data_IF_534552373891
#
_entry.id   IF_534552373891
#
_cell.length_a   1.000
_cell.length_b   1.000
_cell.length_c   1.000
_cell.angle_alpha   90.00
_cell.angle_beta   90.00
_cell.angle_gamma   90.00
#
_symmetry.space_group_name_H-M   'P 1'
#
loop_
_entity.id
_entity.type
_entity.pdbx_description
1 polymer ?
#
# COMPACT_ATOMS: atom_id res chain seq x y z
N UNK A 1 -48.03 -16.41 -1.93
CA UNK A 1 -47.17 -16.75 -1.60
C UNK A 1 -47.62 -17.52 -0.08
N UNK A 2 -47.04 -18.87 0.21
CA UNK A 2 -47.66 -19.52 1.24
C UNK A 2 -46.53 -19.00 2.29
N UNK A 3 -47.27 -18.86 3.70
CA UNK A 3 -46.49 -18.49 4.63
C UNK A 3 -45.14 -19.58 5.07
N UNK A 4 -45.15 -21.23 4.76
CA UNK A 4 -43.52 -22.43 4.12
C UNK A 4 -42.93 -21.13 3.42
N UNK A 5 -43.32 -21.22 1.63
CA UNK A 5 -42.17 -20.53 1.21
C UNK A 5 -41.62 -18.81 1.97
N UNK A 6 -42.46 -18.10 2.37
CA UNK A 6 -41.57 -17.43 3.06
C UNK A 6 -40.29 -17.14 4.13
N UNK A 7 -41.08 -18.42 4.81
CA UNK A 7 -39.86 -19.07 6.22
C UNK A 7 -38.65 -19.86 5.15
N UNK A 8 -38.93 -20.35 4.01
CA UNK A 8 -37.45 -20.82 3.66
C UNK A 8 -36.74 -20.08 2.46
N UNK A 9 -37.44 -19.12 2.43
CA UNK A 9 -36.85 -17.60 1.69
C UNK A 9 -35.46 -17.15 2.86
N UNK A 10 -36.63 -16.87 4.18
CA UNK A 10 -35.48 -16.13 4.57
C UNK A 10 -34.40 -17.00 5.45
N UNK A 11 -35.07 -18.05 5.78
CA UNK A 11 -33.88 -19.10 6.66
C UNK A 11 -32.44 -19.29 5.57
N UNK A 12 -33.19 -19.43 3.81
CA UNK A 12 -32.13 -19.30 3.28
C UNK A 12 -31.06 -18.11 3.02
N UNK A 13 -31.90 -16.81 3.42
CA UNK A 13 -30.84 -15.81 3.41
C UNK A 13 -30.15 -15.53 4.64
N UNK A 14 -30.45 -16.08 5.70
CA UNK A 14 -30.08 -15.86 7.17
C UNK A 14 -28.62 -16.91 6.76
N UNK A 15 -29.21 -18.30 6.08
CA UNK A 15 -27.66 -18.96 5.80
C UNK A 15 -26.90 -18.58 5.08
N UNK A 16 -27.18 -18.00 3.87
CA UNK A 16 -26.29 -17.34 2.76
C UNK A 16 -25.30 -16.36 3.71
N UNK A 17 -26.40 -15.16 4.63
CA UNK A 17 -25.41 -14.04 4.97
C UNK A 17 -24.37 -14.88 6.57
N UNK A 18 -25.27 -15.96 6.84
CA UNK A 18 -23.89 -16.44 8.17
C UNK A 18 -23.08 -16.99 7.48
N UNK A 19 -23.05 -17.50 6.50
CA UNK A 19 -21.83 -18.34 5.64
C UNK A 19 -20.77 -17.50 4.97
N UNK A 20 -21.59 -16.56 4.78
CA UNK A 20 -20.92 -15.14 4.22
C UNK A 20 -20.26 -14.79 5.12
N UNK A 21 -20.34 -14.57 6.33
CA UNK A 21 -19.48 -13.34 7.23
C UNK A 21 -18.54 -14.65 7.59
N UNK A 22 -18.55 -16.13 7.81
CA UNK A 22 -17.90 -16.83 8.05
C UNK A 22 -16.66 -16.75 7.34
N UNK A 23 -17.08 -16.81 5.85
CA UNK A 23 -16.23 -16.80 4.73
C UNK A 23 -15.32 -16.17 4.42
N UNK A 24 -15.98 -14.48 4.81
CA UNK A 24 -15.47 -13.20 4.59
C UNK A 24 -13.98 -13.37 5.59
N UNK A 25 -14.43 -13.14 7.01
CA UNK A 25 -13.58 -13.60 8.58
C UNK A 25 -12.65 -14.45 8.34
N UNK A 26 -12.82 -16.01 7.08
CA UNK A 26 -11.81 -16.61 7.20
C UNK A 26 -10.55 -16.46 6.05
N UNK A 27 -11.18 -15.43 4.84
CA UNK A 27 -10.52 -14.94 3.42
C UNK A 27 -9.56 -13.94 4.14
N UNK A 28 -10.23 -12.98 5.16
CA UNK A 28 -9.46 -12.09 5.33
C UNK A 28 -8.26 -11.82 5.59
N UNK A 29 -7.19 -12.71 6.20
CA UNK A 29 -5.61 -13.14 6.32
C UNK A 29 -4.79 -13.45 4.94
N UNK A 30 -5.65 -13.66 3.50
CA UNK A 30 -5.40 -13.93 2.17
C UNK A 30 -5.59 -12.88 1.47
N UNK A 31 -6.32 -12.01 1.86
CA UNK A 31 -7.06 -10.81 1.03
C UNK A 31 -5.82 -9.44 0.65
N UNK A 32 -4.63 -9.65 1.34
CA UNK A 32 -3.39 -9.40 0.89
C UNK A 32 -3.13 -10.15 -0.89
N UNK A 33 -2.49 -11.37 -0.47
CA UNK A 33 -2.75 -12.40 -1.92
C UNK A 33 -3.54 -12.26 -2.62
N UNK A 34 -4.93 -12.00 -2.46
CA UNK A 34 -5.89 -11.93 -3.65
C UNK A 34 -5.99 -10.44 -4.63
N UNK A 35 -5.82 -10.10 -3.17
CA UNK A 35 -5.79 -8.14 -4.35
C UNK A 35 -4.31 -8.34 -4.87
N UNK A 36 -3.33 -8.55 -4.19
CA UNK A 36 -1.86 -9.00 -5.05
C UNK A 36 -1.85 -9.20 -6.48
N UNK A 37 -2.66 -10.73 -6.75
CA UNK A 37 -3.15 -11.57 -7.69
C UNK A 37 -3.83 -10.31 -8.30
N UNK A 38 -4.87 -9.79 -8.38
CA UNK A 38 -6.05 -8.95 -8.98
C UNK A 38 -4.97 -7.53 -9.85
N UNK A 39 -4.11 -7.30 -8.76
CA UNK A 39 -2.96 -5.91 -9.52
C UNK A 39 -2.31 -6.85 -10.00
N UNK A 40 -1.72 -8.09 -10.60
CA UNK A 40 -0.96 -8.23 -10.92
C UNK A 40 -1.48 -8.78 -11.97
N UNK A 41 -2.50 -9.57 -12.13
CA UNK A 41 -3.67 -9.66 -13.61
C UNK A 41 -3.70 -8.75 -14.24
N UNK A 42 -4.19 -7.49 -13.55
CA UNK A 42 -4.60 -6.07 -14.13
C UNK A 42 -3.41 -5.77 -15.23
N UNK A 43 -2.14 -5.56 -15.08
CA UNK A 43 -0.90 -5.36 -15.25
C UNK A 43 -0.42 -6.34 -15.95
N UNK A 44 -0.38 -7.56 -16.48
CA UNK A 44 0.30 -8.54 -17.10
C UNK A 44 -1.03 -8.95 -18.07
N UNK A 45 -2.32 -9.11 -18.10
CA UNK A 45 -3.03 -9.23 -18.72
C UNK A 45 -2.94 -8.94 -20.50
N UNK A 46 -2.63 -8.10 -20.53
CA UNK A 46 -2.42 -7.65 -21.73
C UNK A 46 -1.15 -8.61 -22.55
N UNK A 47 -0.12 -8.50 -21.67
CA UNK A 47 1.11 -9.42 -22.26
C UNK A 47 0.54 -10.77 -22.21
N UNK A 48 -0.69 -11.65 -21.64
CA UNK A 48 -1.05 -12.88 -21.69
C UNK A 48 -1.53 -12.59 -23.16
N UNK A 49 -2.91 -12.10 -23.51
CA UNK A 49 -3.61 -11.35 -24.67
C UNK A 49 -2.18 -11.50 -25.90
N UNK A 50 -1.32 -10.84 -25.66
CA UNK A 50 0.04 -11.23 -26.68
C UNK A 50 0.33 -12.51 -27.07
N UNK A 51 0.59 -13.18 -26.13
CA UNK A 51 0.69 -14.42 -26.36
C UNK A 51 -0.04 -15.59 -26.46
N UNK A 52 -1.07 -14.88 -26.36
CA UNK A 52 -2.03 -16.31 -26.34
C UNK A 52 -2.90 -16.09 -28.28
N UNK A 53 -3.13 -14.45 -28.44
CA UNK A 53 -3.95 -14.27 -30.00
C UNK A 53 -2.49 -14.02 -30.99
N UNK A 54 -1.81 -13.14 -31.32
CA UNK A 54 -0.50 -13.06 -31.38
C UNK A 54 0.53 -14.21 -31.62
N UNK A 55 1.00 -14.80 -30.66
CA UNK A 55 1.87 -15.99 -30.88
C UNK A 55 1.26 -17.27 -30.42
N UNK A 56 0.26 -17.56 -30.73
CA UNK A 56 -0.67 -18.66 -30.51
C UNK A 56 -0.19 -20.07 -29.47
N UNK A 57 0.44 -19.21 -28.47
CA UNK A 57 0.59 -20.11 -27.27
C UNK A 57 -0.54 -20.74 -26.75
N UNK A 58 -0.09 -21.82 -26.43
CA UNK A 58 -1.17 -22.47 -25.16
C UNK A 58 -1.47 -22.01 -23.80
N UNK A 59 -2.55 -21.51 -23.64
CA UNK A 59 -3.08 -20.47 -22.51
C UNK A 59 -2.34 -21.07 -21.09
N UNK A 60 -2.21 -22.17 -20.61
CA UNK A 60 -1.62 -22.15 -19.43
C UNK A 60 -0.24 -22.49 -19.81
N UNK A 61 0.52 -22.28 -21.10
CA UNK A 61 2.03 -21.96 -20.87
C UNK A 61 2.11 -20.66 -20.80
N UNK A 62 1.57 -20.05 -21.75
CA UNK A 62 1.69 -18.41 -21.41
C UNK A 62 1.72 -18.09 -19.84
N UNK A 63 0.64 -18.42 -19.38
CA UNK A 63 -0.01 -18.10 -18.33
C UNK A 63 1.48 -18.32 -17.35
N UNK A 64 1.68 -19.95 -17.09
CA UNK A 64 3.22 -20.42 -16.55
C UNK A 64 4.32 -19.22 -16.78
N UNK A 65 4.77 -18.85 -18.07
CA UNK A 65 5.98 -18.01 -18.59
C UNK A 65 5.37 -16.70 -17.72
N UNK A 66 4.22 -16.30 -17.74
CA UNK A 66 4.09 -14.76 -17.25
C UNK A 66 4.06 -14.60 -15.99
N UNK A 67 3.34 -15.74 -14.80
CA UNK A 67 3.93 -16.08 -13.82
C UNK A 67 4.92 -15.95 -13.38
N UNK A 68 6.09 -16.92 -13.89
CA UNK A 68 7.58 -16.65 -13.97
C UNK A 68 8.17 -15.75 -13.83
N UNK A 69 7.91 -15.12 -14.80
CA UNK A 69 8.14 -13.63 -15.19
C UNK A 69 7.94 -12.90 -14.37
N UNK A 70 6.61 -12.23 -13.69
CA UNK A 70 6.83 -11.73 -12.71
C UNK A 70 7.05 -12.34 -10.92
N UNK A 71 7.37 -13.55 -11.16
CA UNK A 71 8.35 -13.79 -10.31
C UNK A 71 9.61 -13.04 -10.33
N UNK A 72 10.22 -13.26 -11.33
CA UNK A 72 11.13 -12.55 -11.71
C UNK A 72 11.59 -10.85 -11.11
N UNK A 73 10.50 -10.40 -11.90
CA UNK A 73 10.67 -9.37 -12.10
C UNK A 73 10.08 -8.44 -10.83
N UNK A 74 9.37 -8.63 -9.66
CA UNK A 74 8.27 -8.34 -9.14
C UNK A 74 9.25 -8.70 -7.59
N UNK A 75 8.65 -9.99 -7.10
CA UNK A 75 8.74 -10.88 -6.13
C UNK A 75 10.31 -11.20 -5.77
N UNK A 76 11.41 -11.72 -7.07
CA UNK A 76 12.60 -11.71 -6.18
C UNK A 76 13.49 -10.51 -5.89
N UNK A 77 13.36 -9.00 -6.57
CA UNK A 77 14.20 -7.89 -5.93
C UNK A 77 13.76 -7.64 -4.82
N UNK A 78 12.19 -7.53 -4.51
CA UNK A 78 11.41 -7.35 -3.34
C UNK A 78 11.81 -8.41 -2.30
N UNK A 79 12.22 -9.88 -2.54
CA UNK A 79 12.81 -10.53 -1.87
C UNK A 79 13.96 -10.55 -1.37
N UNK A 80 15.07 -9.79 -2.04
CA UNK A 80 16.26 -9.83 -1.84
C UNK A 80 16.02 -8.22 -1.24
N UNK A 81 15.57 -7.19 -1.39
CA UNK A 81 15.54 -6.27 -0.45
C UNK A 81 15.45 -6.61 0.73
N UNK A 82 13.98 -6.97 1.03
CA UNK A 82 13.70 -7.67 2.50
C UNK A 82 14.69 -8.61 3.28
N UNK A 83 14.87 -9.45 2.68
CA UNK A 83 16.56 -9.99 3.25
C UNK A 83 17.51 -9.23 3.85
N UNK A 84 18.25 -8.19 1.98
CA UNK A 84 19.02 -6.95 2.62
C UNK A 84 18.80 -6.29 4.09
N UNK A 85 17.69 -5.89 4.24
CA UNK A 85 17.37 -5.01 5.79
C UNK A 85 17.07 -5.72 6.31
N UNK A 86 16.64 -7.06 6.62
CA UNK A 86 16.46 -8.14 7.58
C UNK A 86 17.55 -8.57 8.22
N UNK A 87 18.71 -8.86 7.52
CA UNK A 87 20.46 -9.26 7.63
C UNK A 87 20.51 -8.43 8.25
N UNK A 88 20.57 -6.86 7.85
CA UNK A 88 21.05 -5.31 8.80
C UNK A 88 20.50 -5.27 9.72
N UNK A 89 19.48 -5.49 9.96
CA UNK A 89 18.55 -5.20 11.16
C UNK A 89 18.83 -6.38 12.24
N UNK A 90 19.37 -6.92 11.65
CA UNK A 90 19.89 -8.41 12.85
C UNK A 90 21.08 -8.30 13.38
N UNK A 91 22.22 -7.44 12.32
CA UNK A 91 23.45 -6.44 12.95
C UNK A 91 23.39 -5.89 13.93
N UNK A 92 22.31 -4.73 13.97
CA UNK A 92 21.92 -3.89 14.73
C UNK A 92 21.51 -4.29 16.42
N UNK A 93 22.09 -4.06 17.13
CA UNK A 93 22.08 -4.65 18.51
C UNK A 93 20.89 -3.82 18.78
N UNK A 94 19.48 -4.59 18.73
CA UNK A 94 18.00 -3.88 18.85
C UNK A 94 18.00 -3.79 20.82
N UNK A 95 18.72 -4.22 21.47
CA UNK A 95 18.95 -3.78 23.02
C UNK A 95 18.50 -2.64 23.12
N UNK A 96 16.96 -2.48 23.65
CA UNK A 96 16.37 -0.95 24.69
C UNK A 96 17.73 0.10 24.69
N UNK A 97 18.62 -0.71 25.60
CA UNK A 97 19.85 0.44 25.90
C UNK A 97 20.45 0.74 24.83
N UNK A 98 20.65 0.47 23.74
CA UNK A 98 21.65 1.24 22.51
C UNK A 98 20.50 2.65 22.16
N UNK A 99 19.27 2.14 22.06
CA UNK A 99 18.27 3.73 21.51
C UNK A 99 17.85 4.04 22.39
N UNK A 100 17.86 3.68 23.93
CA UNK A 100 17.40 4.78 25.12
C UNK A 100 19.07 5.49 25.26
N UNK A 101 20.45 5.13 25.23
CA UNK A 101 20.87 6.33 25.63
C UNK A 101 20.93 7.08 24.56
N UNK A 102 21.00 7.61 23.49
CA UNK A 102 21.46 8.69 22.98
C UNK A 102 20.23 9.51 22.79
N UNK A 103 19.03 8.93 23.51
CA UNK A 103 17.75 9.73 23.45
C UNK A 103 17.87 10.29 24.54
N UNK A 104 18.22 9.89 25.37
CA UNK A 104 18.44 10.60 27.08
C UNK A 104 19.30 11.93 26.70
N UNK A 105 20.63 11.40 26.10
CA UNK A 105 21.59 12.34 26.20
C UNK A 105 20.74 13.75 25.05
N UNK A 106 20.06 13.36 24.28
CA UNK A 106 19.36 14.51 23.41
C UNK A 106 18.17 15.33 24.67
N UNK A 107 17.50 14.78 25.63
CA UNK A 107 16.83 14.95 26.50
C UNK A 107 17.57 15.76 27.70
N UNK A 108 18.67 15.27 28.15
CA UNK A 108 19.63 16.07 29.15
C UNK A 108 19.91 17.10 28.32
N UNK A 109 20.50 17.59 27.02
CA UNK A 109 20.89 18.78 26.19
C UNK A 109 19.99 19.37 26.21
N UNK A 110 18.62 19.25 25.59
CA UNK A 110 17.63 19.70 25.78
C UNK A 110 17.28 20.26 26.95
N UNK A 111 17.45 19.42 28.10
CA UNK A 111 16.94 20.07 29.57
C UNK A 111 17.54 21.47 30.08
N UNK A 112 18.91 20.45 29.56
CA UNK A 112 20.30 22.01 30.16
C UNK A 112 20.17 22.83 28.98
N UNK A 113 19.66 23.14 27.93
CA UNK A 113 20.07 24.17 27.25
C UNK A 113 18.81 24.95 27.15
N UNK A 114 17.34 24.68 27.50
CA UNK A 114 15.94 25.16 27.13
C UNK A 114 15.46 25.44 28.72
N UNK A 115 16.05 24.27 29.65
CA UNK A 115 14.82 24.26 30.59
C UNK A 115 13.15 23.05 31.19
N UNK A 116 13.04 22.90 29.76
CA UNK A 116 12.16 21.80 29.38
C UNK A 116 12.42 20.59 29.44
N UNK A 117 12.01 19.70 30.14
CA UNK A 117 12.38 18.12 30.20
C UNK A 117 10.58 17.96 29.12
N UNK A 118 11.85 17.25 27.90
CA UNK A 118 11.15 16.91 26.57
C UNK A 118 10.86 15.45 26.97
N UNK A 119 11.61 14.23 27.56
CA UNK A 119 11.54 12.96 27.48
C UNK A 119 11.09 13.14 29.06
N UNK A 120 9.52 12.73 29.70
CA UNK A 120 8.68 12.56 30.72
C UNK A 120 9.32 11.06 30.98
N UNK A 121 9.03 10.43 31.98
CA UNK A 121 9.28 8.84 32.21
C UNK A 121 8.19 7.91 31.28
N UNK A 122 7.14 8.80 31.06
CA UNK A 122 6.06 8.05 30.11
C UNK A 122 6.64 7.81 28.53
N UNK A 123 7.17 8.92 27.95
CA UNK A 123 7.40 9.02 26.82
C UNK A 123 8.73 7.92 26.43
N UNK A 124 9.62 7.78 27.87
CA UNK A 124 10.76 6.91 27.95
C UNK A 124 10.32 4.97 27.49
N UNK A 125 8.91 5.07 28.49
CA UNK A 125 8.34 4.03 29.20
C UNK A 125 8.24 3.36 27.44
N UNK A 126 7.13 4.31 26.71
CA UNK A 126 6.49 4.05 25.24
C UNK A 126 7.44 3.57 24.39
N UNK A 127 8.93 4.49 24.08
CA UNK A 127 9.97 4.27 23.33
C UNK A 127 10.43 2.84 23.74
N UNK A 128 10.59 2.09 24.64
CA UNK A 128 11.11 1.08 24.87
C UNK A 128 10.06 0.03 25.03
N UNK A 129 8.74 0.09 25.14
CA UNK A 129 7.94 -0.63 24.45
C UNK A 129 7.29 -1.12 23.38
N UNK A 130 7.50 -0.11 22.42
CA UNK A 130 7.75 -0.21 20.57
C UNK A 130 8.53 -1.17 20.27
N UNK A 131 10.31 -0.55 20.81
CA UNK A 131 10.89 -1.92 20.17
C UNK A 131 10.63 -3.49 19.89
N UNK A 132 10.15 -3.62 21.07
CA UNK A 132 9.82 -5.50 20.90
C UNK A 132 8.93 -5.35 20.11
N UNK A 133 7.83 -4.49 19.79
CA UNK A 133 6.83 -4.58 19.26
C UNK A 133 7.21 -4.23 17.30
N UNK A 134 8.18 -3.84 17.01
CA UNK A 134 8.18 -3.46 15.96
C UNK A 134 8.94 -5.29 15.76
N UNK A 135 10.15 -5.68 17.03
CA UNK A 135 10.50 -7.16 16.22
C UNK A 135 9.25 -8.14 16.26
N UNK A 136 8.63 -8.24 17.14
CA UNK A 136 7.26 -8.39 16.38
C UNK A 136 6.45 -8.86 15.21
N UNK A 137 6.39 -7.80 14.54
CA UNK A 137 5.45 -7.16 13.51
C UNK A 137 6.41 -7.79 12.66
N UNK A 138 7.98 -7.05 12.88
CA UNK A 138 8.58 -7.80 11.59
C UNK A 138 9.17 -9.39 11.16
N UNK A 139 8.46 -10.41 12.44
CA UNK A 139 8.60 -11.90 12.27
C UNK A 139 7.24 -12.38 12.19
N UNK A 140 6.48 -11.91 12.62
CA UNK A 140 4.86 -12.35 12.10
C UNK A 140 4.37 -11.79 10.46
N UNK A 141 4.85 -10.55 10.93
CA UNK A 141 4.41 -10.17 9.04
C UNK A 141 5.27 -11.23 8.04
N UNK A 142 6.69 -11.59 8.25
CA UNK A 142 7.65 -12.29 7.20
C UNK A 142 6.39 -13.65 7.27
N UNK A 143 6.13 -14.55 7.79
CA UNK A 143 5.36 -15.51 7.68
C UNK A 143 4.20 -15.06 6.85
N UNK A 144 3.09 -14.09 7.51
CA UNK A 144 1.79 -13.59 6.83
C UNK A 144 2.19 -13.10 5.40
N UNK A 145 3.60 -12.69 5.35
CA UNK A 145 4.05 -11.98 3.58
C UNK A 145 4.56 -13.18 2.59
N UNK A 146 5.03 -14.54 2.96
CA UNK A 146 4.69 -15.84 2.44
C UNK A 146 3.56 -16.83 2.35
N UNK A 147 3.05 -16.65 2.77
CA UNK A 147 1.76 -17.44 2.91
C UNK A 147 1.03 -16.08 2.05
N UNK A 148 0.98 -14.96 1.70
CA UNK A 148 -0.01 -14.12 0.65
C UNK A 148 0.61 -14.04 -0.55
N UNK A 149 2.04 -14.26 -0.39
CA UNK A 149 2.94 -14.47 -1.80
C UNK A 149 2.35 -15.56 -2.94
N UNK A 150 2.26 -16.80 -1.99
CA UNK A 150 2.06 -17.61 -2.07
C UNK A 150 0.29 -17.85 -2.85
N UNK A 151 -0.32 -17.34 -2.30
CA UNK A 151 -1.77 -17.18 -2.49
C UNK A 151 -1.71 -16.16 -3.86
N UNK A 152 -1.25 -14.87 -3.95
CA UNK A 152 -0.99 -14.53 -5.02
C UNK A 152 -0.80 -15.08 -6.17
N UNK A 153 0.27 -15.82 -6.34
CA UNK A 153 1.20 -16.23 -7.32
C UNK A 153 0.01 -17.76 -7.92
N UNK A 154 -0.14 -18.48 -6.91
CA UNK A 154 -1.36 -19.57 -7.47
C UNK A 154 -2.87 -18.65 -7.57
N UNK A 155 -3.47 -17.86 -7.39
CA UNK A 155 -4.69 -17.07 -7.85
C UNK A 155 -4.02 -16.61 -9.14
N UNK A 156 -2.94 -15.91 -9.29
CA UNK A 156 -2.59 -14.91 -11.04
C UNK A 156 -2.66 -16.10 -11.65
N UNK A 157 -2.12 -17.60 -11.48
CA UNK A 157 -1.66 -18.64 -12.30
C UNK A 157 -3.31 -18.61 -13.09
N UNK A 158 -3.92 -18.85 -12.43
CA UNK A 158 -5.66 -20.07 -12.27
C UNK A 158 -6.12 -18.02 -13.29
N UNK A 159 -5.63 -16.64 -12.50
CA UNK A 159 -6.78 -15.86 -13.43
C UNK A 159 -6.34 -16.10 -14.67
N UNK A 160 -5.09 -15.74 -14.59
CA UNK A 160 -4.37 -15.74 -16.24
C UNK A 160 -5.26 -16.73 -17.30
N UNK A 161 -4.82 -18.45 -16.56
CA UNK A 161 -5.86 -19.12 -17.64
C UNK A 161 -7.34 -18.99 -18.01
N UNK A 162 -8.46 -18.32 -16.63
CA UNK A 162 -9.75 -17.86 -16.55
C UNK A 162 -9.98 -16.60 -17.38
N UNK A 163 -9.27 -16.32 -17.29
CA UNK A 163 -9.20 -14.44 -17.58
C UNK A 163 -10.59 -13.88 -18.11
N UNK A 164 -10.56 -14.30 -19.47
CA UNK A 164 -11.72 -13.94 -20.30
C UNK A 164 -13.30 -14.66 -19.60
N UNK A 165 -13.57 -15.58 -19.21
CA UNK A 165 -14.68 -16.19 -18.46
C UNK A 165 -14.74 -15.54 -16.90
N UNK A 166 -13.80 -14.96 -16.50
CA UNK A 166 -13.73 -14.46 -14.86
C UNK A 166 -14.26 -13.14 -15.51
N UNK A 167 -13.67 -12.02 -16.25
CA UNK A 167 -14.54 -10.86 -16.95
C UNK A 167 -16.01 -11.04 -17.58
N UNK A 168 -16.42 -11.83 -18.08
CA UNK A 168 -17.59 -12.13 -18.45
C UNK A 168 -18.28 -12.28 -17.39
N UNK A 169 -17.73 -12.90 -16.40
CA UNK A 169 -18.75 -13.66 -15.29
C UNK A 169 -18.84 -12.37 -14.09
N UNK A 170 -17.88 -11.45 -14.15
CA UNK A 170 -17.85 -10.20 -13.61
C UNK A 170 -19.15 -9.47 -13.80
N UNK A 171 -18.57 -8.97 -15.06
CA UNK A 171 -19.83 -7.99 -15.86
C UNK A 171 -21.31 -8.68 -16.01
N UNK A 172 -21.65 -9.84 -15.66
CA UNK A 172 -22.93 -10.62 -15.43
C UNK A 172 -23.11 -10.41 -13.97
N UNK A 173 -22.57 -10.26 -12.84
CA UNK A 173 -22.41 -9.98 -11.99
C UNK A 173 -22.91 -8.58 -11.16
N UNK A 174 -22.33 -8.01 -12.29
CA UNK A 174 -22.41 -6.63 -11.59
C UNK A 174 -24.19 -5.85 -11.69
N UNK A 175 -24.75 -5.40 -10.76
CA UNK A 175 -25.99 -4.91 -10.87
C UNK A 175 -26.30 -3.89 -11.39
N UNK A 176 -25.41 -3.24 -12.64
CA UNK A 176 -25.44 -1.88 -12.92
C UNK A 176 -26.02 -2.42 -14.89
N UNK A 177 -26.77 -1.40 -15.23
CA UNK A 177 -26.01 -1.01 -16.85
C UNK A 177 -24.98 -1.11 -17.73
N UNK A 178 -24.79 -1.66 -18.35
CA UNK A 178 -23.97 -1.91 -19.31
C UNK A 178 -22.82 -0.45 -19.38
N UNK A 179 -23.33 0.46 -19.63
CA UNK A 179 -22.71 2.06 -19.34
C UNK A 179 -22.09 1.85 -17.41
N UNK A 180 -22.68 2.13 -16.87
CA UNK A 180 -22.37 2.23 -15.56
C UNK A 180 -21.48 1.12 -15.37
N UNK A 181 -21.73 -0.44 -15.88
CA UNK A 181 -20.54 -1.60 -15.35
C UNK A 181 -19.32 -1.07 -16.32
N UNK A 182 -19.43 -0.31 -17.46
CA UNK A 182 -17.75 -0.15 -17.93
C UNK A 182 -17.52 0.97 -17.62
N UNK A 183 -18.03 2.51 -16.70
CA UNK A 183 -17.62 3.25 -16.00
C UNK A 183 -16.91 2.27 -14.98
N UNK A 184 -17.59 1.62 -14.26
CA UNK A 184 -16.92 0.98 -12.53
C UNK A 184 -15.67 0.28 -13.09
N UNK A 185 -15.64 -0.48 -13.79
CA UNK A 185 -14.45 -1.60 -14.73
C UNK A 185 -13.40 -0.42 -14.91
N UNK A 186 -13.74 0.17 -15.49
CA UNK A 186 -12.57 1.57 -16.35
C UNK A 186 -12.07 2.23 -15.04
N UNK A 187 -12.63 2.65 -14.13
CA UNK A 187 -12.21 2.84 -13.03
C UNK A 187 -11.14 1.92 -11.78
N UNK A 188 -11.44 0.93 -11.56
CA UNK A 188 -10.86 0.01 -11.44
C UNK A 188 -9.27 -0.80 -12.00
N UNK A 189 -9.52 -0.39 -12.88
CA UNK A 189 -8.10 -0.73 -14.08
C UNK A 189 -7.87 0.22 -13.83
N UNK A 190 -8.07 1.68 -13.96
CA UNK A 190 -7.58 2.73 -13.91
C UNK A 190 -6.70 3.20 -12.56
N UNK A 191 -7.47 3.34 -11.83
CA UNK A 191 -6.68 3.49 -9.90
C UNK A 191 -5.78 2.15 -9.50
N UNK A 192 -5.93 1.12 -10.18
CA UNK A 192 -5.23 0.14 -9.68
C UNK A 192 -3.98 -0.05 -10.50
N UNK A 193 -4.08 0.39 -11.37
CA UNK A 193 -2.98 0.15 -12.59
C UNK A 193 -1.93 1.65 -12.73
N UNK A 194 -2.65 2.28 -11.84
CA UNK A 194 -1.81 4.08 -11.45
C UNK A 194 -0.69 3.83 -10.28
N UNK A 195 -1.73 2.75 -9.08
CA UNK A 195 -0.93 2.98 -8.21
C UNK A 195 0.00 1.70 -8.30
N UNK A 196 -0.11 0.83 -8.79
CA UNK A 196 0.74 -0.55 -8.99
C UNK A 196 2.31 -0.06 -9.72
N UNK A 197 2.05 0.85 -10.47
CA UNK A 197 2.95 0.86 -11.33
C UNK A 197 3.75 3.00 -10.50
N UNK A 198 2.82 3.45 -10.18
CA UNK A 198 3.16 4.88 -9.56
C UNK A 198 3.99 4.80 -8.44
N UNK A 199 3.31 4.24 -7.24
CA UNK A 199 3.84 4.09 -5.89
C UNK A 199 5.29 3.06 -6.29
N UNK A 200 5.84 1.99 -6.72
CA UNK A 200 7.14 1.72 -6.95
C UNK A 200 7.64 2.59 -7.38
N UNK A 201 7.27 3.19 -8.23
CA UNK A 201 8.63 4.52 -9.06
C UNK A 201 8.58 5.36 -8.41
N UNK A 202 7.68 6.13 -7.47
CA UNK A 202 7.86 6.83 -6.32
C UNK A 202 9.01 6.41 -5.70
N UNK A 203 8.31 5.33 -4.60
CA UNK A 203 9.74 4.75 -3.61
C UNK A 203 11.04 4.56 -4.03
N UNK A 204 11.09 4.67 -5.62
CA UNK A 204 12.55 4.31 -6.27
C UNK A 204 13.08 5.61 -6.53
N UNK A 205 12.43 6.31 -7.07
CA UNK A 205 13.15 8.04 -6.56
C UNK A 205 13.20 8.54 -5.04
N UNK A 206 12.10 8.48 -4.83
CA UNK A 206 12.39 8.77 -2.86
C UNK A 206 13.47 8.83 -2.70
N UNK A 207 13.64 7.41 -2.42
CA UNK A 207 14.56 6.70 -1.92
C UNK A 207 15.86 6.79 -2.56
N UNK A 208 16.04 7.13 -3.91
CA UNK A 208 17.46 7.89 -4.62
C UNK A 208 17.64 9.10 -3.97
N UNK A 209 16.60 10.01 -4.01
CA UNK A 209 16.72 11.04 -3.86
C UNK A 209 17.29 11.49 -2.42
N UNK A 210 16.56 10.32 -1.60
CA UNK A 210 17.24 10.71 -0.07
C UNK A 210 18.45 9.74 0.08
N UNK A 211 18.95 8.85 -1.11
CA UNK A 211 19.88 8.25 -0.66
C UNK A 211 21.68 9.58 -0.66
N UNK A 212 20.92 10.54 -1.60
CA UNK A 212 22.15 11.49 -1.92
C UNK A 212 22.18 12.59 -1.18
N UNK A 213 20.70 12.81 -0.35
CA UNK A 213 20.90 13.30 1.06
C UNK A 213 21.84 12.85 1.97
N UNK A 214 21.86 11.72 2.44
CA UNK A 214 22.74 10.98 3.28
C UNK A 214 24.09 10.73 3.26
N UNK A 215 24.25 10.87 1.76
CA UNK A 215 25.72 10.63 0.99
C UNK A 215 26.72 11.73 1.43
N UNK A 216 25.44 12.95 1.01
CA UNK A 216 26.49 14.50 1.15
C UNK A 216 26.34 14.70 2.79
N UNK A 217 25.48 14.50 3.42
CA UNK A 217 25.42 15.24 5.20
C UNK A 217 26.26 13.60 5.72
N UNK A 218 26.71 12.53 5.50
CA UNK A 218 27.42 11.94 6.08
C UNK A 218 26.87 10.84 7.49
N UNK A 219 25.60 10.28 6.38
CA UNK A 219 24.43 9.46 7.61
C UNK A 219 25.00 8.21 7.24
N UNK A 220 24.80 7.49 8.38
CA UNK A 220 25.00 5.65 8.77
C UNK A 220 24.54 4.74 7.78
N UNK A 221 24.95 4.14 7.32
CA UNK A 221 24.40 3.21 6.54
C UNK A 221 23.50 3.66 5.11
N UNK A 222 23.77 4.18 4.70
CA UNK A 222 23.16 5.29 3.23
C UNK A 222 22.25 4.45 2.61
N UNK A 223 22.58 3.09 1.87
CA UNK A 223 21.45 2.40 1.19
C UNK A 223 20.55 1.15 2.12
N UNK A 224 20.78 1.09 3.93
CA UNK A 224 19.45 0.97 4.66
C UNK A 224 19.08 1.86 4.64
N UNK A 225 19.09 3.41 4.69
CA UNK A 225 18.30 4.72 5.33
C UNK A 225 17.43 4.84 3.85
N UNK A 226 18.04 4.60 2.68
CA UNK A 226 17.71 4.87 0.96
C UNK A 226 16.39 3.75 1.22
N UNK A 227 16.92 2.37 1.48
CA UNK A 227 15.52 1.42 1.46
C UNK A 227 14.45 1.93 2.53
N UNK A 228 14.70 2.06 3.32
CA UNK A 228 13.38 2.51 4.43
C UNK A 228 13.24 3.56 3.83
N UNK A 229 13.36 4.90 3.08
CA UNK A 229 13.07 5.74 3.03
C UNK A 229 12.20 5.44 2.06
N UNK A 230 12.31 4.49 0.99
CA UNK A 230 11.37 3.57 -0.44
C UNK A 230 10.00 2.97 0.14
N UNK A 231 10.47 2.48 1.46
CA UNK A 231 8.80 2.33 2.35
C UNK A 231 8.21 3.32 2.69
N UNK A 232 8.77 4.02 3.33
CA UNK A 232 8.05 5.46 4.26
C UNK A 232 7.61 5.82 3.17
N UNK A 233 7.84 6.07 2.28
CA UNK A 233 7.38 6.83 1.64
C UNK A 233 5.73 6.40 0.94
N UNK A 234 5.85 5.23 0.84
CA UNK A 234 4.23 4.69 0.83
C UNK A 234 3.05 5.33 1.87
N UNK A 235 3.78 6.17 3.17
CA UNK A 235 2.58 7.03 3.85
C UNK A 235 2.70 8.49 3.21
N UNK A 236 1.81 9.06 2.62
CA UNK A 236 2.01 9.99 1.96
C UNK A 236 2.04 11.37 3.03
N UNK A 237 3.25 12.22 2.48
CA UNK A 237 3.45 13.76 3.31
C UNK A 237 4.30 13.35 4.49
N UNK A 238 4.15 12.38 5.12
CA UNK A 238 4.65 11.92 6.51
C UNK A 238 5.66 10.83 6.38
N UNK A 239 6.02 10.18 5.48
CA UNK A 239 6.66 9.03 5.24
C UNK A 239 8.09 8.93 5.53
N UNK A 240 8.62 10.07 4.35
CA UNK A 240 9.91 10.32 4.26
C UNK A 240 10.55 10.66 5.76
N UNK A 241 9.70 11.75 5.95
CA UNK A 241 10.56 12.59 7.83
C UNK A 241 10.63 11.10 8.83
N UNK A 242 10.04 10.26 8.65
CA UNK A 242 9.71 9.13 9.97
C UNK A 242 11.56 8.81 9.49
N UNK A 243 12.22 8.61 8.37
CA UNK A 243 13.40 8.46 8.18
C UNK A 243 14.30 9.65 8.41
N UNK A 244 14.31 10.52 7.49
CA UNK A 244 15.51 11.46 7.40
C UNK A 244 15.38 12.00 8.60
N UNK A 245 14.47 12.36 9.32
CA UNK A 245 14.54 12.95 10.78
C UNK A 245 15.07 12.66 12.12
N UNK A 246 15.04 11.21 11.86
CA UNK A 246 15.48 10.64 13.35
C UNK A 246 17.02 10.55 12.70
N UNK A 247 17.14 10.32 11.43
CA UNK A 247 19.13 10.85 11.21
C UNK A 247 19.13 11.81 11.28
N UNK A 248 18.98 13.05 10.68
CA UNK A 248 18.81 14.33 11.19
C UNK A 248 19.50 14.48 13.04
N UNK A 249 18.55 13.99 13.66
CA UNK A 249 18.76 14.00 15.05
C UNK A 249 19.44 13.33 15.97
N UNK A 250 19.93 12.27 15.19
CA UNK A 250 20.90 11.07 15.15
C UNK A 250 22.68 12.00 15.22
N UNK A 251 22.55 12.97 13.94
CA UNK A 251 24.03 13.84 13.67
C UNK A 251 24.33 14.84 14.44
N UNK A 252 23.34 15.39 14.87
CA UNK A 252 22.80 16.24 16.19
C UNK A 252 23.50 15.81 17.42
N UNK A 253 23.06 15.02 17.84
CA UNK A 253 23.31 14.45 19.24
C UNK A 253 24.92 13.46 19.18
N UNK A 254 25.01 13.27 18.05
CA UNK A 254 26.43 12.74 18.12
C UNK A 254 27.75 14.26 17.70
N UNK A 255 27.09 15.51 17.89
CA UNK A 255 28.11 16.92 17.80
C UNK A 255 27.75 16.79 16.82
N UNK A 256 27.69 16.66 15.40
CA UNK A 256 27.97 17.18 13.47
C UNK A 256 26.33 18.19 13.51
N UNK A 257 26.66 18.78 14.14
CA UNK A 257 25.03 20.20 13.49
C UNK A 257 25.53 20.57 12.64
N UNK A 258 26.13 20.70 11.82
CA UNK A 258 26.63 20.72 10.15
C UNK A 258 26.09 20.11 9.93
N UNK A 259 26.27 18.95 9.39
CA UNK A 259 25.57 17.55 9.00
C UNK A 259 23.83 17.94 9.16
N UNK A 260 23.74 17.72 10.29
CA UNK A 260 22.32 17.44 11.19
C UNK A 260 21.62 18.28 10.67
N UNK A 261 22.00 19.71 11.03
CA UNK A 261 20.83 21.23 9.88
C UNK A 261 20.92 20.89 8.28
N UNK A 262 22.17 20.43 7.71
CA UNK A 262 22.12 20.62 6.30
C UNK A 262 20.97 18.84 5.92
N UNK A 263 20.75 18.11 6.63
CA UNK A 263 19.96 17.42 6.02
C UNK A 263 19.01 17.06 6.70
N UNK A 264 18.56 18.35 7.87
CA UNK A 264 17.68 18.51 7.88
C UNK A 264 16.64 19.52 6.91
N UNK A 265 17.65 20.37 7.07
CA UNK A 265 17.03 21.09 5.56
C UNK A 265 16.52 21.02 4.12
N UNK A 266 17.80 19.76 3.57
CA UNK A 266 17.52 18.91 2.73
C UNK A 266 16.37 17.92 2.82
N UNK A 267 16.27 17.34 3.91
CA UNK A 267 14.93 16.48 3.96
C UNK A 267 13.67 17.13 3.93
N UNK A 268 13.71 18.49 4.27
CA UNK A 268 12.56 19.11 4.30
C UNK A 268 12.37 20.01 3.27
N UNK A 269 13.00 20.54 2.47
CA UNK A 269 13.20 21.17 0.78
C UNK A 269 13.11 20.38 0.14
N UNK A 270 13.81 19.38 -0.28
CA UNK A 270 14.45 18.81 -1.33
C UNK A 270 13.51 17.64 -1.11
N UNK A 271 13.95 16.17 -0.33
CA UNK A 271 12.96 14.95 0.07
C UNK A 271 11.45 15.38 -0.33
N UNK A 272 11.11 16.07 0.54
CA UNK A 272 9.78 16.36 0.75
C UNK A 272 9.03 17.19 -0.15
N UNK A 273 9.51 18.13 -0.85
CA UNK A 273 9.06 18.23 -2.01
C UNK A 273 9.11 17.62 -3.25
N UNK A 274 10.08 16.95 -3.11
CA UNK A 274 10.15 16.32 -4.10
C UNK A 274 8.98 15.17 -4.09
N UNK A 275 8.83 15.00 -3.14
CA UNK A 275 7.62 13.40 -2.56
C UNK A 275 6.37 14.24 -3.58
N UNK A 276 5.77 14.89 -3.11
CA UNK A 276 4.80 16.11 -3.39
C UNK A 276 4.74 16.16 -4.61
N UNK A 277 5.44 16.65 -5.51
CA UNK A 277 6.21 17.06 -6.80
C UNK A 277 6.06 15.86 -7.80
N UNK A 278 6.43 14.63 -7.49
CA UNK A 278 6.52 13.72 -8.47
C UNK A 278 5.03 12.71 -8.05
N UNK A 279 4.20 12.98 -6.69
CA UNK A 279 2.55 12.59 -6.42
C UNK A 279 1.82 12.70 -7.09
N UNK A 280 1.42 14.50 -7.58
CA UNK A 280 1.17 15.40 -7.82
C UNK A 280 0.83 14.93 -9.71
N UNK A 281 2.66 14.64 -9.97
CA UNK A 281 2.93 14.26 -11.66
C UNK A 281 2.28 13.59 -11.81
N UNK A 282 2.54 12.22 -10.84
CA UNK A 282 2.14 10.74 -10.94
C UNK A 282 0.34 10.99 -11.54
N UNK A 283 -0.04 11.62 -10.01
CA UNK A 283 -1.71 11.65 -10.23
C UNK A 283 -2.39 12.33 -11.54
N UNK A 284 -1.70 13.32 -12.33
CA UNK A 284 -2.14 14.16 -12.86
C UNK A 284 -2.39 13.05 -14.22
N UNK A 285 -1.17 11.95 -14.54
CA UNK A 285 -0.96 11.78 -15.55
C UNK A 285 -1.77 10.44 -15.84
N UNK A 286 -1.76 9.66 -14.45
CA UNK A 286 -2.57 8.09 -14.34
C UNK A 286 -4.14 8.34 -13.70
N UNK A 287 -4.58 8.87 -12.78
CA UNK A 287 -6.04 9.28 -12.75
C UNK A 287 -5.84 10.39 -12.31
N UNK A 288 -7.42 10.94 -12.31
CA UNK A 288 -7.91 12.51 -12.03
C UNK A 288 -8.47 12.12 -10.92
N UNK A 289 -8.04 11.74 -10.11
CA UNK A 289 -8.49 11.66 -8.64
C UNK A 289 -7.90 12.55 -7.28
N UNK A 290 -9.07 13.37 -6.70
CA UNK A 290 -8.37 14.34 -6.11
C UNK A 290 -7.55 13.72 -4.98
N UNK A 291 -6.96 14.53 -4.48
CA UNK A 291 -5.76 13.86 -3.59
C UNK A 291 -5.81 13.67 -2.34
N UNK A 292 -7.18 13.78 -1.89
CA UNK A 292 -7.66 13.88 -0.34
C UNK A 292 -8.21 12.05 -0.46
N UNK A 293 -8.50 11.82 -1.59
CA UNK A 293 -8.90 10.67 -1.84
C UNK A 293 -7.91 9.34 -1.51
N UNK A 294 -6.71 9.78 -2.51
CA UNK A 294 -5.82 9.14 -1.73
C UNK A 294 -4.88 9.09 -0.81
N UNK A 295 -4.74 9.99 -0.08
CA UNK A 295 -4.67 10.19 1.72
C UNK A 295 -5.61 9.33 2.07
N UNK A 296 -6.49 9.63 1.93
CA UNK A 296 -7.99 8.81 3.58
C UNK A 296 -7.98 7.63 2.90
N UNK A 297 -7.49 7.43 1.66
CA UNK A 297 -7.76 5.70 1.10
C UNK A 297 -6.99 5.30 1.85
N UNK A 298 -5.21 5.22 1.62
CA UNK A 298 -4.16 4.65 1.78
C UNK A 298 -4.66 4.72 3.71
N UNK A 299 -4.83 5.71 4.35
CA UNK A 299 -4.92 5.44 6.07
C UNK A 299 -6.37 4.71 6.42
N UNK A 300 -7.74 4.69 5.53
CA UNK A 300 -8.05 3.13 5.50
C UNK A 300 -8.22 2.36 4.84
N UNK A 301 -7.11 2.39 3.83
CA UNK A 301 -7.03 1.08 3.13
C UNK A 301 -5.83 0.10 4.08
N UNK A 302 -4.95 0.63 4.14
CA UNK A 302 -3.61 0.21 5.46
C UNK A 302 -4.11 -0.94 6.56
N UNK A 303 -4.95 -1.05 7.40
CA UNK A 303 -6.09 -1.45 8.25
C UNK A 303 -6.47 -2.63 7.59
N UNK A 304 -7.62 -2.47 6.55
CA UNK A 304 -8.25 -3.48 6.25
C UNK A 304 -7.16 -4.00 5.44
N UNK A 305 -6.62 -3.99 4.38
CA UNK A 305 -5.81 -4.75 3.76
C UNK A 305 -4.46 -4.85 3.19
N UNK A 306 -3.72 -4.23 4.56
CA UNK A 306 -2.53 -4.60 4.76
C UNK A 306 -1.53 -3.42 3.88
N UNK A 307 -0.80 -3.94 2.90
CA UNK A 307 0.05 -3.51 2.33
C UNK A 307 -0.36 -3.20 1.04
N UNK A 308 -1.17 -4.01 0.50
CA UNK A 308 -2.44 -3.32 -0.97
C UNK A 308 -3.14 -2.61 -0.86
N UNK A 309 -3.36 -2.27 0.63
CA UNK A 309 -4.61 -1.25 0.90
C UNK A 309 -4.16 -0.12 0.26
N UNK A 310 -2.56 -0.20 0.30
CA UNK A 310 -2.32 1.72 -0.49
C UNK A 310 -2.82 1.69 -1.96
N UNK A 311 -2.65 0.61 -2.56
CA UNK A 311 -3.66 0.57 -3.96
C UNK A 311 -5.17 0.52 -3.71
N UNK A 312 -5.69 -0.10 -2.73
CA UNK A 312 -6.94 -0.80 -2.67
C UNK A 312 -7.74 0.38 -2.20
N UNK A 313 -7.46 0.93 -0.64
CA UNK A 313 -8.11 2.03 -0.22
C UNK A 313 -8.14 3.25 -0.97
N UNK A 314 -7.43 3.91 -2.07
CA UNK A 314 -8.01 5.14 -2.85
C UNK A 314 -9.15 4.22 -3.28
N UNK A 315 -8.69 3.08 -3.88
CA UNK A 315 -10.09 2.85 -5.29
C UNK A 315 -11.41 2.44 -4.29
N UNK A 316 -11.38 1.80 -3.34
CA UNK A 316 -12.40 2.17 -2.17
C UNK A 316 -13.43 3.45 -2.17
N UNK A 317 -12.88 4.00 -2.03
CA UNK A 317 -13.25 5.54 -1.55
C UNK A 317 -13.45 6.69 -3.40
N UNK A 318 -12.73 5.49 -4.03
CA UNK A 318 -13.57 6.10 -5.85
C UNK A 318 -14.37 5.55 -5.83
N UNK A 319 -14.34 4.22 -5.73
CA UNK A 319 -15.78 3.71 -5.96
C UNK A 319 -16.92 4.02 -5.34
N UNK A 320 -17.04 4.49 -4.11
CA UNK A 320 -18.09 4.90 -3.59
C UNK A 320 -18.26 5.78 -3.97
N UNK A 321 -17.62 7.04 -4.45
CA UNK A 321 -17.82 8.16 -4.85
C UNK A 321 -18.55 8.09 -6.13
N UNK A 322 -18.24 7.04 -6.65
CA UNK A 322 -18.83 6.76 -8.09
C UNK A 322 -19.81 6.19 -7.64
N UNK A 323 -20.70 5.29 -6.99
CA UNK A 323 -21.92 5.20 -6.72
C UNK A 323 -22.16 5.96 -6.31
N UNK A 324 -22.34 6.78 -5.59
CA UNK A 324 -22.99 8.09 -4.91
C UNK A 324 -23.47 8.61 -6.12
N UNK A 325 -22.21 9.03 -6.71
CA UNK A 325 -22.69 9.85 -8.03
C UNK A 325 -23.75 9.05 -9.01
N UNK A 326 -23.50 7.87 -9.37
CA UNK A 326 -24.44 6.93 -10.46
C UNK A 326 -26.06 6.80 -9.83
N UNK A 327 -25.96 7.01 -8.44
CA UNK A 327 -27.14 6.82 -7.54
C UNK A 327 -27.86 8.08 -7.50
N UNK A 328 -27.60 9.17 -7.38
CA UNK A 328 -28.11 10.75 -7.63
C UNK A 328 -28.25 11.18 -9.16
N UNK A 329 -27.41 10.76 -10.32
CA UNK A 329 -27.90 10.62 -11.44
C UNK A 329 -29.11 9.54 -11.82
N UNK A 330 -29.10 8.70 -11.14
CA UNK A 330 -29.98 7.64 -11.89
C UNK A 330 -31.30 7.88 -11.16
N UNK A 331 -31.25 8.73 -9.53
CA UNK A 331 -32.54 8.39 -8.88
C UNK A 331 -33.22 9.82 -8.27
N UNK A 332 -32.06 11.03 -8.34
CA UNK A 332 -32.71 12.29 -7.68
C UNK A 332 -32.67 13.23 -8.99
N UNK A 333 -31.71 13.12 -9.74
CA UNK A 333 -31.78 14.35 -11.14
C UNK A 333 -32.28 14.23 -12.41
N UNK A 334 -33.09 12.64 -12.28
CA UNK A 334 -34.28 12.21 -13.18
C UNK A 334 -36.14 12.57 -12.31
N UNK A 335 -35.82 13.12 -10.64
CA UNK A 335 -36.67 13.21 -10.38
C UNK A 335 -37.36 14.61 -10.60
N UNK A 336 -35.80 15.41 -10.65
CA UNK A 336 -35.74 17.10 -10.64
C UNK A 336 -36.69 17.32 -12.50
N UNK A 337 -36.44 16.39 -13.08
CA UNK A 337 -36.50 17.07 -14.84
C UNK A 337 -38.31 16.46 -14.88
N UNK A 338 -38.95 15.72 -13.91
CA UNK A 338 -40.31 15.63 -14.37
C UNK A 338 -41.04 17.20 -14.31
N UNK A 339 -41.75 17.54 -15.60
CA UNK A 339 -42.71 18.81 -15.46
C UNK A 339 -43.70 18.59 -14.21
N UNK A 340 -43.74 19.85 -13.46
CA UNK A 340 -44.77 19.47 -12.27
C UNK A 340 -45.94 19.53 -13.18
N UNK A 341 -46.65 18.78 -12.69
CA UNK A 341 -47.90 18.24 -13.26
C UNK A 341 -49.04 18.98 -12.13
#
# INVERSE_FOLDING_TARGET
>A
MSIKEQYWKYSLIVIILFMGVIIFRQITPFLGGLLGALTMYILVRTHMNYLTEKRKMKRSISALLITAETIMVFLVPLGLIIWLVVNKLQDINLAPQTFIEPIQQVAEFIKEKTGYDVLGKDTLSFIVSILPRIGQIIMEGGSSLAVNLFVMIFVLYFMLIGGKKMEAYVNDILPFNEANTQEVIREINMIVRSNAIGIPLLAIIQGGVAMIGYLIFGAPNILLLGFLTCFATIIPMVGTALVWFPVAAYLAISGDWFHAIGLAAYGAIVVSQSDNLIRFILQKKMADTHPLITIFGVVIGLPLFGFMGVIFGPLLLSLFFLFVNMFKKEYLDLRNNLPSR
#
